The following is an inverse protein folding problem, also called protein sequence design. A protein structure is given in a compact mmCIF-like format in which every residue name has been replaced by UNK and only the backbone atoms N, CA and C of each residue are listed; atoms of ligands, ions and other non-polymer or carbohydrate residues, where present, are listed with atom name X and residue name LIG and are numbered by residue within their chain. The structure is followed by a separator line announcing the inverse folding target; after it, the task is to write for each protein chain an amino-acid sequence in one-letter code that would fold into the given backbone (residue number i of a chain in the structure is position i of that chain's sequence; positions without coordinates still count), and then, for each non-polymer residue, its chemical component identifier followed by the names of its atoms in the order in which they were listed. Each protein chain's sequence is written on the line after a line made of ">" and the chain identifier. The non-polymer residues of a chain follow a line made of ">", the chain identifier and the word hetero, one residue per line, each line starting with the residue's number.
data_IF_703092692204
#
_entry.id   IF_703092692204
#
_cell.length_a   1.000
_cell.length_b   1.000
_cell.length_c   1.000
_cell.angle_alpha   90.00
_cell.angle_beta   90.00
_cell.angle_gamma   90.00
#
_symmetry.space_group_name_H-M   'P 1'
#
loop_
_entity.id
_entity.type
_entity.pdbx_description
1 polymer ?
#
# COMPACT_ATOMS: atom_id res chain seq x y z
N UNK A 1 -9.47 -7.26 11.12
CA UNK A 1 -8.66 -6.57 10.15
C UNK A 1 -8.72 -5.04 10.15
N UNK A 2 -8.01 -4.17 10.74
CA UNK A 2 -8.30 -2.87 11.08
C UNK A 2 -8.72 -2.11 9.90
N UNK A 3 -9.30 -0.98 9.63
CA UNK A 3 -10.05 -0.18 9.08
C UNK A 3 -8.59 0.77 8.06
N UNK A 4 -9.15 0.90 6.58
CA UNK A 4 -8.16 2.14 6.45
C UNK A 4 -7.90 2.95 6.96
N UNK A 5 -9.17 4.22 7.14
CA UNK A 5 -8.81 4.86 8.28
C UNK A 5 -7.90 4.90 9.01
N UNK A 6 -8.51 3.86 9.89
CA UNK A 6 -7.41 3.87 11.54
C UNK A 6 -6.10 3.45 11.01
N UNK A 7 -6.12 2.82 10.09
CA UNK A 7 -4.63 2.68 9.46
C UNK A 7 -3.94 3.95 9.37
N UNK A 8 -4.46 4.84 8.32
CA UNK A 8 -3.70 6.22 7.74
C UNK A 8 -4.04 6.82 9.47
N UNK A 9 -4.63 6.58 10.26
CA UNK A 9 -4.47 7.63 11.10
C UNK A 9 -3.18 7.11 12.44
N UNK A 10 -3.09 5.91 12.24
CA UNK A 10 -1.75 5.24 12.85
C UNK A 10 -0.45 6.02 11.66
N UNK A 11 -0.87 5.58 11.30
CA UNK A 11 0.39 6.13 10.48
C UNK A 11 1.07 7.37 10.37
N UNK A 12 -0.04 8.51 10.10
CA UNK A 12 0.24 9.88 10.60
C UNK A 12 0.65 10.23 12.28
N UNK A 13 -0.22 9.86 13.29
CA UNK A 13 0.48 9.84 14.61
C UNK A 13 1.85 8.87 14.91
N UNK A 14 2.41 8.20 14.26
CA UNK A 14 4.19 7.63 14.28
C UNK A 14 4.89 8.18 13.47
N UNK A 15 4.62 9.01 12.57
CA UNK A 15 5.14 9.79 11.73
C UNK A 15 5.44 11.33 12.76
N UNK A 16 4.00 11.56 13.42
CA UNK A 16 4.35 12.71 14.58
C UNK A 16 4.87 12.35 15.28
N UNK A 17 5.42 11.20 15.53
CA UNK A 17 6.41 10.87 17.02
C UNK A 17 7.76 10.63 16.24
N UNK A 18 8.03 11.17 14.89
CA UNK A 18 9.18 10.95 14.46
C UNK A 18 9.73 9.32 14.06
N UNK A 19 9.01 8.59 14.14
CA UNK A 19 8.83 7.29 13.91
C UNK A 19 9.31 6.89 12.42
N UNK A 20 10.05 6.03 11.90
CA UNK A 20 10.28 5.76 10.68
C UNK A 20 8.77 4.89 10.40
N UNK A 21 7.92 4.77 9.31
CA UNK A 21 6.90 3.41 8.98
C UNK A 21 7.27 2.80 8.05
N UNK A 22 7.23 1.45 8.18
CA UNK A 22 6.30 0.80 6.67
C UNK A 22 4.86 0.18 7.08
N UNK A 23 4.23 0.96 5.78
CA UNK A 23 3.03 0.82 5.83
C UNK A 23 2.41 -0.15 4.63
N UNK A 24 1.94 -1.75 5.36
CA UNK A 24 1.39 -2.69 4.49
C UNK A 24 0.03 -2.29 3.81
N UNK A 25 0.21 -2.64 2.51
CA UNK A 25 -0.93 -2.53 1.73
C UNK A 25 -1.21 -4.32 1.02
N UNK A 26 -2.54 -4.99 0.80
CA UNK A 26 -2.71 -5.89 -0.01
C UNK A 26 -3.99 -6.87 0.24
N UNK A 27 -4.46 -7.36 -0.73
CA UNK A 27 -5.55 -8.20 -0.97
C UNK A 27 -5.62 -9.76 -0.66
N UNK A 28 -7.07 -9.85 -0.25
CA UNK A 28 -7.06 -11.12 -0.29
C UNK A 28 -7.64 -11.70 -1.43
N UNK A 29 -7.27 -13.20 -1.31
CA UNK A 29 -7.69 -14.43 -2.40
C UNK A 29 -9.12 -13.68 -3.18
N UNK A 30 -10.03 -13.92 -2.29
CA UNK A 30 -11.06 -13.31 -2.71
C UNK A 30 -11.01 -11.95 -4.02
N UNK A 31 -10.29 -11.03 -3.49
CA UNK A 31 -10.46 -9.81 -4.42
C UNK A 31 -9.01 -9.80 -5.21
N UNK A 32 -8.34 -10.86 -5.60
CA UNK A 32 -7.90 -11.37 -6.39
C UNK A 32 -8.27 -11.58 -7.36
N UNK A 33 -8.95 -12.90 -7.02
CA UNK A 33 -9.99 -14.03 -8.17
C UNK A 33 -10.71 -13.07 -8.91
N UNK A 34 -11.61 -11.78 -7.64
CA UNK A 34 -12.27 -10.95 -8.30
C UNK A 34 -12.03 -9.90 -9.54
N UNK A 35 -10.70 -9.60 -9.51
CA UNK A 35 -10.03 -8.62 -10.53
C UNK A 35 -9.93 -7.28 -9.84
N UNK A 36 -9.98 -7.18 -8.52
CA UNK A 36 -10.08 -6.01 -7.70
C UNK A 36 -8.88 -5.67 -7.02
N UNK A 37 -7.93 -6.19 -6.81
CA UNK A 37 -6.48 -5.95 -6.69
C UNK A 37 -6.02 -4.67 -6.19
N UNK A 38 -5.85 -3.81 -7.62
CA UNK A 38 -5.73 -2.61 -7.77
C UNK A 38 -6.79 -1.54 -6.90
N UNK A 39 -8.09 -1.76 -7.12
CA UNK A 39 -9.38 -0.97 -6.49
C UNK A 39 -8.59 -0.98 -4.92
N UNK A 40 -8.59 -1.90 -4.37
CA UNK A 40 -8.04 -2.50 -2.78
C UNK A 40 -6.74 -1.81 -2.37
N UNK A 41 -5.84 -2.36 -3.42
CA UNK A 41 -4.37 -1.09 -2.72
C UNK A 41 -4.31 -0.02 -2.54
N UNK A 42 -5.20 0.46 -3.98
CA UNK A 42 -4.98 2.04 -4.22
C UNK A 42 -5.78 2.61 -2.91
N UNK A 43 -7.22 2.09 -2.35
CA UNK A 43 -8.22 2.64 -1.86
C UNK A 43 -7.13 2.48 -0.08
N UNK A 44 -6.70 1.67 0.33
CA UNK A 44 -5.57 1.42 1.55
C UNK A 44 -4.56 2.31 1.46
N UNK A 45 -3.84 2.51 0.09
CA UNK A 45 -2.69 3.92 0.11
C UNK A 45 -3.01 5.15 -0.02
N UNK A 46 -4.20 5.00 -0.23
CA UNK A 46 -5.10 6.93 -0.82
C UNK A 46 -5.67 6.88 0.80
N UNK A 47 -5.77 6.17 2.31
CA UNK A 47 -6.25 6.65 3.20
C UNK A 47 -4.85 7.20 3.37
N UNK A 48 -3.90 6.48 3.70
CA UNK A 48 -3.09 6.72 4.09
C UNK A 48 -1.93 8.55 3.58
N UNK A 49 -2.45 8.27 2.37
CA UNK A 49 -1.97 9.69 2.11
C UNK A 49 -2.68 10.82 2.36
N UNK A 50 -4.08 10.75 2.90
CA UNK A 50 -4.56 11.95 3.01
C UNK A 50 -4.74 11.82 4.33
N UNK A 51 -3.86 11.10 5.24
CA UNK A 51 -3.56 11.68 6.79
C UNK A 51 -1.85 12.47 6.93
N UNK A 52 -1.20 11.93 5.62
CA UNK A 52 0.35 12.85 5.92
C UNK A 52 0.33 13.34 4.75
N UNK A 53 1.54 14.59 4.99
CA UNK A 53 1.88 15.68 4.07
C UNK A 53 3.33 15.36 3.63
N UNK A 54 4.19 14.21 4.08
CA UNK A 54 5.54 13.36 3.54
C UNK A 54 5.21 12.24 3.37
N UNK A 55 6.45 11.35 2.66
CA UNK A 55 6.74 10.26 2.54
C UNK A 55 7.75 10.13 2.63
N UNK A 56 8.93 10.75 3.31
CA UNK A 56 10.29 10.68 3.31
C UNK A 56 10.61 9.62 4.70
N UNK A 57 9.94 8.97 4.94
CA UNK A 57 9.97 8.47 6.24
C UNK A 57 8.73 7.17 6.47
N UNK A 58 8.11 7.11 4.87
CA UNK A 58 7.18 5.92 4.88
C UNK A 58 7.84 5.18 3.94
N UNK A 59 8.19 3.99 4.10
CA UNK A 59 8.30 2.77 3.25
C UNK A 59 6.46 2.20 2.82
N UNK A 60 5.73 2.12 1.75
CA UNK A 60 4.89 1.06 1.28
C UNK A 60 5.46 -0.56 0.80
N UNK A 61 4.60 -1.11 2.15
CA UNK A 61 5.25 -2.90 1.68
C UNK A 61 3.72 -3.32 0.86
N UNK A 62 3.66 -3.72 -0.34
CA UNK A 62 2.94 -4.85 -0.85
C UNK A 62 3.01 -6.09 -0.71
N UNK A 63 1.62 -6.73 0.67
CA UNK A 63 1.94 -7.91 0.79
C UNK A 63 0.54 -8.64 1.05
N UNK A 64 0.32 -9.28 -0.54
CA UNK A 64 -0.49 -10.37 -0.78
C UNK A 64 -1.23 -10.81 0.07
N UNK A 65 -2.05 -10.56 0.52
CA UNK A 65 -2.77 -11.57 1.89
C UNK A 65 -2.52 -12.87 1.53
N UNK A 66 -3.36 -13.59 0.47
CA UNK A 66 -3.23 -14.85 -0.35
C UNK A 66 -1.93 -15.54 -0.21
N UNK A 67 -0.84 -14.66 -0.40
CA UNK A 67 0.77 -15.27 -0.05
C UNK A 67 1.24 -15.83 0.88
N UNK A 68 0.94 -14.94 2.33
CA UNK A 68 1.32 -14.88 3.28
C UNK A 68 1.10 -16.05 4.38
N UNK A 69 2.02 -17.16 4.28
CA UNK A 69 1.80 -18.19 5.45
C UNK A 69 0.67 -19.27 4.73
N UNK A 70 0.46 -18.99 3.28
CA UNK A 70 -0.91 -19.98 2.92
C UNK A 70 0.01 -21.26 1.89
N UNK A 71 1.30 -21.25 1.87
CA UNK A 71 1.97 -21.97 0.84
C UNK A 71 1.49 -21.77 -0.77
N UNK A 72 0.87 -20.58 -1.14
CA UNK A 72 0.81 -19.86 -2.37
C UNK A 72 1.88 -18.98 -2.37
N UNK A 73 2.32 -18.53 -3.34
CA UNK A 73 3.53 -17.52 -3.82
C UNK A 73 3.17 -16.88 -4.67
N UNK A 74 3.24 -15.35 -4.87
CA UNK A 74 3.17 -14.15 -5.53
C UNK A 74 4.00 -14.87 -6.41
N UNK A 75 4.06 -15.01 -7.82
CA UNK A 75 4.98 -14.95 -8.86
C UNK A 75 5.69 -13.27 -9.07
N UNK A 76 7.30 -13.40 -9.42
CA UNK A 76 7.79 -12.02 -9.79
C UNK A 76 6.65 -10.90 -10.36
N UNK A 77 6.36 -11.96 -11.56
CA UNK A 77 5.15 -10.84 -12.85
C UNK A 77 4.22 -10.21 -11.58
N UNK A 78 3.49 -11.16 -10.85
CA UNK A 78 2.13 -10.43 -10.05
C UNK A 78 2.52 -9.24 -9.78
N UNK A 79 4.18 -9.94 -8.49
CA UNK A 79 4.14 -8.63 -7.65
C UNK A 79 4.76 -7.43 -8.80
N UNK A 80 4.89 -7.37 -9.75
CA UNK A 80 5.64 -6.37 -10.19
C UNK A 80 4.41 -5.40 -11.12
N UNK A 81 3.42 -6.05 -11.73
CA UNK A 81 2.31 -5.41 -11.76
C UNK A 81 1.52 -4.58 -10.79
N UNK A 82 1.25 -5.62 -9.59
CA UNK A 82 1.18 -4.25 -8.51
C UNK A 82 1.63 -3.28 -7.91
N UNK A 83 3.17 -3.58 -8.05
CA UNK A 83 3.89 -2.66 -7.69
C UNK A 83 4.09 -1.27 -8.93
N UNK A 84 3.83 -1.85 -10.13
CA UNK A 84 3.75 -0.55 -11.00
C UNK A 84 2.41 -0.07 -11.47
N UNK A 85 1.62 -0.33 -10.79
CA UNK A 85 0.50 0.10 -10.26
C UNK A 85 0.44 0.72 -9.51
N UNK A 86 0.95 0.36 -8.50
CA UNK A 86 1.00 1.72 -7.33
C UNK A 86 2.33 2.57 -7.23
N UNK A 87 3.55 2.79 -7.80
CA UNK A 87 3.65 3.66 -8.63
C UNK A 87 3.23 4.68 -9.41
N UNK A 88 2.59 4.00 -10.51
CA UNK A 88 1.60 4.99 -11.19
C UNK A 88 0.68 5.62 -10.56
N UNK A 89 0.03 5.32 -9.63
CA UNK A 89 -1.26 6.15 -8.00
C UNK A 89 -0.28 7.30 -7.99
N UNK A 90 0.73 6.80 -7.36
CA UNK A 90 1.54 7.54 -6.78
C UNK A 90 2.12 8.68 -7.61
N UNK A 91 2.75 8.88 -8.76
CA UNK A 91 2.40 9.89 -9.70
C UNK A 91 1.63 10.12 -9.90
N UNK A 92 0.09 9.94 -10.30
CA UNK A 92 -0.72 10.46 -10.22
C UNK A 92 -1.65 11.44 -9.49
N UNK A 93 -1.34 10.98 -8.05
CA UNK A 93 -2.06 11.55 -6.68
C UNK A 93 -1.15 11.96 -5.64
N UNK A 94 0.07 11.74 -5.99
CA UNK A 94 0.81 12.25 -5.07
C UNK A 94 2.05 12.83 -5.89
N UNK A 95 2.74 12.85 -6.31
CA UNK A 95 4.10 13.53 -6.73
C UNK A 95 4.51 12.54 -7.73
N UNK A 96 5.21 12.94 -9.13
CA UNK A 96 6.38 12.23 -10.02
C UNK A 96 7.50 11.86 -8.90
N UNK A 97 7.86 13.01 -7.88
CA UNK A 97 9.18 12.63 -6.98
C UNK A 97 8.92 11.49 -5.75
N UNK A 98 7.67 11.22 -5.26
CA UNK A 98 7.31 10.37 -4.31
C UNK A 98 7.15 9.21 -4.99
N UNK A 99 7.05 9.09 -6.35
CA UNK A 99 6.68 8.15 -7.46
C UNK A 99 8.32 7.18 -8.15
N UNK A 100 9.36 7.95 -7.87
CA UNK A 100 10.20 8.16 -8.38
C UNK A 100 11.36 7.35 -7.57
N UNK A 101 10.99 7.02 -6.30
CA UNK A 101 11.43 7.27 -4.81
C UNK A 101 11.88 5.75 -4.91
#
# INVERSE_FOLDING_TARGET
>A
SETNEFVGERVAYALSQGLKVIACVGETLEQREAGTTMEVVAARTKAIADKISSWDNVVLAYEPVWAIGTGKVASPAQAQEVHAGLRKWFCDNVSAEVSAS
#
